data_IF_031012100648
#
_entry.id   IF_031012100648
#
_cell.length_a   1.000
_cell.length_b   1.000
_cell.length_c   1.000
_cell.angle_alpha   90.00
_cell.angle_beta   90.00
_cell.angle_gamma   90.00
#
_symmetry.space_group_name_H-M   'P 1'
#
loop_
_entity.id
_entity.type
_entity.pdbx_description
1 polymer ?
2 non-polymer ?
3 water ?
#
# COMPACT_ATOMS: atom_id res chain seq x y z
N UNK A 39 -17.24 -19.65 -9.60
CA UNK A 39 -17.12 -18.95 -10.93
C UNK A 39 -15.88 -19.37 -11.68
N UNK A 40 -15.83 -19.00 -12.95
CA UNK A 40 -14.61 -19.14 -13.76
C UNK A 40 -13.48 -18.38 -13.08
N UNK A 41 -12.31 -18.99 -13.07
CA UNK A 41 -11.15 -18.46 -12.37
C UNK A 41 -10.72 -17.10 -12.90
N UNK A 42 -10.71 -16.96 -14.21
CA UNK A 42 -10.27 -15.72 -14.82
C UNK A 42 -11.27 -14.59 -14.54
N UNK A 43 -12.54 -14.95 -14.39
CA UNK A 43 -13.58 -13.98 -14.03
C UNK A 43 -13.37 -13.51 -12.60
N UNK A 44 -13.09 -14.44 -11.69
CA UNK A 44 -12.78 -14.07 -10.31
C UNK A 44 -11.61 -13.10 -10.23
N UNK A 45 -10.58 -13.36 -11.01
CA UNK A 45 -9.40 -12.49 -11.11
C UNK A 45 -9.79 -11.10 -11.63
N UNK A 46 -10.64 -11.08 -12.65
CA UNK A 46 -11.17 -9.83 -13.19
C UNK A 46 -11.90 -9.01 -12.14
N UNK A 47 -12.79 -9.67 -11.40
CA UNK A 47 -13.58 -8.98 -10.39
C UNK A 47 -12.69 -8.46 -9.26
N UNK A 48 -11.68 -9.23 -8.87
CA UNK A 48 -10.71 -8.78 -7.85
C UNK A 48 -9.99 -7.54 -8.30
N UNK A 49 -9.56 -7.55 -9.56
CA UNK A 49 -8.84 -6.42 -10.11
C UNK A 49 -9.73 -5.18 -10.28
N UNK A 50 -10.98 -5.40 -10.67
CA UNK A 50 -11.90 -4.27 -10.75
C UNK A 50 -12.18 -3.65 -9.38
N UNK A 51 -12.30 -4.51 -8.37
CA UNK A 51 -12.53 -4.10 -6.99
C UNK A 51 -11.34 -3.28 -6.47
N UNK A 52 -10.13 -3.75 -6.79
CA UNK A 52 -8.92 -3.04 -6.36
C UNK A 52 -8.81 -1.69 -7.05
N UNK A 53 -9.09 -1.63 -8.35
CA UNK A 53 -9.08 -0.36 -9.06
C UNK A 53 -10.02 0.64 -8.41
N UNK A 54 -11.24 0.20 -8.10
CA UNK A 54 -12.25 1.05 -7.51
C UNK A 54 -11.86 1.52 -6.13
N UNK A 55 -11.15 0.66 -5.40
CA UNK A 55 -10.73 0.99 -4.04
C UNK A 55 -9.94 2.30 -3.97
N UNK A 56 -9.04 2.51 -4.90
CA UNK A 56 -8.18 3.69 -4.85
C UNK A 56 -8.93 4.98 -5.11
N UNK A 57 -10.13 4.85 -5.68
CA UNK A 57 -11.03 6.01 -5.87
C UNK A 57 -11.95 6.25 -4.69
N UNK A 58 -11.95 5.34 -3.72
CA UNK A 58 -12.96 5.35 -2.67
C UNK A 58 -12.73 6.44 -1.65
N UNK A 59 -13.83 6.91 -1.07
CA UNK A 59 -13.77 7.86 0.04
C UNK A 59 -12.98 7.30 1.22
N UNK A 60 -13.13 6.00 1.48
CA UNK A 60 -12.48 5.37 2.63
C UNK A 60 -10.96 5.37 2.43
N UNK A 61 -10.50 5.03 1.22
CA UNK A 61 -9.08 5.09 0.93
C UNK A 61 -8.57 6.52 1.03
N UNK A 62 -9.31 7.48 0.44
CA UNK A 62 -8.80 8.84 0.42
C UNK A 62 -8.53 9.34 1.85
N UNK A 63 -9.47 9.03 2.75
CA UNK A 63 -9.38 9.45 4.13
C UNK A 63 -8.27 8.69 4.87
N UNK A 64 -8.18 7.39 4.65
CA UNK A 64 -7.24 6.56 5.38
C UNK A 64 -5.80 6.88 4.96
N UNK A 65 -5.59 7.09 3.67
CA UNK A 65 -4.31 7.53 3.16
C UNK A 65 -3.82 8.77 3.91
N UNK A 66 -4.71 9.75 4.07
CA UNK A 66 -4.36 10.97 4.75
C UNK A 66 -4.07 10.72 6.22
N UNK A 67 -4.82 9.82 6.84
CA UNK A 67 -4.61 9.48 8.24
C UNK A 67 -3.23 8.85 8.45
N UNK A 68 -2.82 7.99 7.52
CA UNK A 68 -1.52 7.34 7.61
C UNK A 68 -0.39 8.36 7.42
N UNK A 69 -0.50 9.20 6.40
CA UNK A 69 0.53 10.21 6.17
C UNK A 69 0.66 11.12 7.38
N UNK A 70 -0.48 11.50 7.94
CA UNK A 70 -0.44 12.38 9.10
C UNK A 70 0.22 11.71 10.31
N UNK A 71 -0.16 10.46 10.57
CA UNK A 71 0.45 9.65 11.66
C UNK A 71 1.95 9.54 11.48
N UNK A 72 2.36 9.38 10.23
CA UNK A 72 3.76 9.22 9.87
C UNK A 72 4.51 10.56 9.72
N UNK A 73 3.82 11.67 9.95
CA UNK A 73 4.39 13.00 9.77
C UNK A 73 5.01 13.19 8.39
N UNK A 74 4.39 12.57 7.39
CA UNK A 74 4.79 12.66 6.00
C UNK A 74 6.23 12.20 5.76
N UNK A 75 6.73 11.35 6.65
CA UNK A 75 8.07 10.78 6.48
C UNK A 75 8.04 9.34 6.03
N UNK A 76 8.97 8.99 5.15
CA UNK A 76 9.14 7.59 4.73
C UNK A 76 9.52 6.75 5.92
N UNK A 77 8.71 5.73 6.22
CA UNK A 77 8.93 4.89 7.40
C UNK A 77 10.07 3.91 7.25
N UNK A 78 10.39 3.52 6.03
CA UNK A 78 11.55 2.64 5.82
C UNK A 78 12.83 3.43 5.98
N UNK A 79 12.89 4.61 5.39
CA UNK A 79 14.04 5.49 5.60
C UNK A 79 14.21 5.80 7.08
N UNK A 80 13.13 6.07 7.78
CA UNK A 80 13.23 6.41 9.20
C UNK A 80 13.87 5.26 10.00
N UNK A 81 13.46 4.04 9.69
CA UNK A 81 14.05 2.87 10.36
C UNK A 81 15.50 2.67 10.05
N UNK A 82 15.92 3.15 8.89
CA UNK A 82 17.33 3.17 8.46
C UNK A 82 18.03 4.46 8.87
N UNK A 83 17.44 5.22 9.78
CA UNK A 83 18.04 6.46 10.30
C UNK A 83 18.27 7.54 9.23
N UNK A 84 17.26 7.71 8.38
CA UNK A 84 17.26 8.69 7.31
C UNK A 84 15.95 9.44 7.29
N UNK A 85 16.00 10.69 6.86
CA UNK A 85 14.84 11.56 6.76
C UNK A 85 14.52 11.83 5.30
N UNK A 86 13.37 11.31 4.85
CA UNK A 86 12.93 11.46 3.47
C UNK A 86 11.43 11.69 3.44
N UNK A 87 11.00 12.67 2.68
CA UNK A 87 9.58 12.93 2.50
C UNK A 87 8.90 11.73 1.83
N UNK A 88 7.77 11.30 2.38
CA UNK A 88 6.96 10.26 1.75
C UNK A 88 6.17 10.82 0.58
N UNK A 89 6.00 10.00 -0.45
CA UNK A 89 5.23 10.36 -1.64
C UNK A 89 4.07 9.42 -1.94
N UNK A 90 3.98 8.32 -1.20
CA UNK A 90 2.95 7.31 -1.46
C UNK A 90 2.67 6.56 -0.17
N UNK A 91 1.45 6.06 -0.03
CA UNK A 91 1.11 5.15 1.06
C UNK A 91 0.91 3.77 0.44
N UNK A 92 1.65 2.78 0.94
CA UNK A 92 1.62 1.42 0.39
C UNK A 92 1.09 0.41 1.41
N UNK A 93 0.38 -0.57 0.90
CA UNK A 93 -0.05 -1.75 1.66
C UNK A 93 1.13 -2.67 1.91
N UNK A 94 1.31 -3.08 3.16
CA UNK A 94 2.43 -3.99 3.49
C UNK A 94 2.15 -5.36 2.88
N UNK A 95 1.04 -5.98 3.27
CA UNK A 95 0.47 -7.08 2.51
C UNK A 95 -0.32 -6.44 1.37
N UNK A 96 0.07 -6.72 0.13
CA UNK A 96 -0.56 -6.00 -0.98
C UNK A 96 -2.07 -6.13 -1.02
N UNK A 97 -2.73 -5.10 -1.54
CA UNK A 97 -4.16 -5.08 -1.66
C UNK A 97 -4.72 -6.30 -2.39
N UNK A 98 -4.05 -6.71 -3.45
CA UNK A 98 -4.52 -7.83 -4.27
C UNK A 98 -4.20 -9.17 -3.64
N UNK A 99 -3.38 -9.16 -2.60
CA UNK A 99 -3.06 -10.38 -1.84
C UNK A 99 -4.04 -10.63 -0.70
N UNK A 100 -4.45 -9.57 0.00
CA UNK A 100 -5.41 -9.69 1.10
C UNK A 100 -6.34 -8.47 1.16
N UNK A 101 -7.52 -8.62 0.56
CA UNK A 101 -8.51 -7.56 0.51
C UNK A 101 -8.96 -7.11 1.90
N UNK A 102 -8.99 -8.04 2.85
CA UNK A 102 -9.50 -7.72 4.18
C UNK A 102 -8.67 -6.72 4.94
N UNK A 103 -7.41 -6.54 4.54
CA UNK A 103 -6.47 -5.65 5.24
C UNK A 103 -6.33 -4.30 4.53
N UNK A 104 -7.22 -4.03 3.59
CA UNK A 104 -7.12 -2.86 2.71
C UNK A 104 -7.12 -1.51 3.42
N UNK A 105 -7.77 -1.41 4.58
CA UNK A 105 -7.87 -0.15 5.31
C UNK A 105 -7.25 -0.21 6.70
N UNK A 106 -6.47 -1.26 6.97
CA UNK A 106 -5.85 -1.42 8.29
C UNK A 106 -4.62 -0.56 8.41
N UNK A 107 -4.57 0.33 9.39
CA UNK A 107 -3.44 1.25 9.49
C UNK A 107 -2.13 0.52 9.74
N UNK A 108 -2.18 -0.60 10.48
CA UNK A 108 -0.98 -1.40 10.69
C UNK A 108 -0.54 -2.19 9.45
N UNK A 109 -1.32 -2.09 8.38
CA UNK A 109 -0.96 -2.68 7.09
C UNK A 109 -0.59 -1.58 6.09
N UNK A 110 -0.35 -0.36 6.56
CA UNK A 110 -0.08 0.76 5.64
C UNK A 110 1.14 1.56 6.09
N UNK A 111 2.01 1.91 5.15
CA UNK A 111 3.18 2.72 5.45
C UNK A 111 3.38 3.82 4.43
N UNK A 112 3.77 4.99 4.92
CA UNK A 112 4.18 6.08 4.05
C UNK A 112 5.61 5.81 3.58
N UNK A 113 5.84 5.94 2.27
CA UNK A 113 7.13 5.58 1.64
C UNK A 113 7.56 6.64 0.65
N UNK A 114 8.89 6.79 0.52
CA UNK A 114 9.47 7.54 -0.58
C UNK A 114 9.47 6.65 -1.83
N UNK A 115 9.78 7.23 -2.97
CA UNK A 115 9.76 6.46 -4.21
C UNK A 115 10.79 5.33 -4.20
N UNK A 116 12.00 5.61 -3.73
CA UNK A 116 13.05 4.61 -3.72
C UNK A 116 12.68 3.42 -2.85
N UNK A 117 12.08 3.70 -1.69
CA UNK A 117 11.63 2.62 -0.81
C UNK A 117 10.44 1.87 -1.39
N UNK A 118 9.55 2.56 -2.09
CA UNK A 118 8.44 1.87 -2.77
C UNK A 118 8.97 0.93 -3.85
N UNK A 119 9.98 1.39 -4.60
CA UNK A 119 10.61 0.57 -5.62
C UNK A 119 11.29 -0.65 -5.02
N UNK A 120 12.02 -0.45 -3.92
CA UNK A 120 12.66 -1.56 -3.24
C UNK A 120 11.63 -2.56 -2.75
N UNK A 121 10.57 -2.04 -2.13
CA UNK A 121 9.51 -2.91 -1.59
C UNK A 121 8.84 -3.70 -2.68
N UNK A 122 8.67 -3.08 -3.86
CA UNK A 122 8.05 -3.80 -4.99
C UNK A 122 8.88 -5.02 -5.37
N UNK A 123 10.20 -4.88 -5.39
CA UNK A 123 11.07 -6.02 -5.71
C UNK A 123 11.02 -7.09 -4.63
N UNK A 124 11.04 -6.66 -3.39
CA UNK A 124 10.91 -7.58 -2.25
C UNK A 124 9.61 -8.36 -2.32
N UNK A 125 8.54 -7.68 -2.70
CA UNK A 125 7.24 -8.32 -2.74
C UNK A 125 7.12 -9.32 -3.89
N UNK A 126 7.85 -9.09 -4.97
CA UNK A 126 7.89 -10.09 -6.06
C UNK A 126 8.52 -11.39 -5.58
N UNK A 127 9.49 -11.29 -4.67
CA UNK A 127 10.08 -12.51 -4.10
C UNK A 127 9.08 -13.27 -3.21
N UNK A 128 8.18 -12.53 -2.58
CA UNK A 128 7.18 -13.13 -1.69
C UNK A 128 5.96 -13.67 -2.41
N UNK A 129 5.47 -12.94 -3.42
CA UNK A 129 4.17 -13.20 -4.03
C UNK A 129 4.19 -13.37 -5.55
N UNK A 130 5.34 -13.18 -6.18
CA UNK A 130 5.47 -13.31 -7.63
C UNK A 130 5.27 -12.00 -8.36
X LIG B 1 12.48 5.83 1.94
#
# INVERSE_FOLDING_TARGET
>A
MPSKPLRPCNKIGCTNLTRDRYCEQHKHLAEQRQRTRRNDKEYDKHKRNQQARAFYHSREWERTRLAVLAKDNYLCQHCLKEKKITRAVIVDHITPLLVDWSKRLDMDNLQSLCQACHNRKTAEDKRRYG
>B hetero
1 ZN ZN
#
